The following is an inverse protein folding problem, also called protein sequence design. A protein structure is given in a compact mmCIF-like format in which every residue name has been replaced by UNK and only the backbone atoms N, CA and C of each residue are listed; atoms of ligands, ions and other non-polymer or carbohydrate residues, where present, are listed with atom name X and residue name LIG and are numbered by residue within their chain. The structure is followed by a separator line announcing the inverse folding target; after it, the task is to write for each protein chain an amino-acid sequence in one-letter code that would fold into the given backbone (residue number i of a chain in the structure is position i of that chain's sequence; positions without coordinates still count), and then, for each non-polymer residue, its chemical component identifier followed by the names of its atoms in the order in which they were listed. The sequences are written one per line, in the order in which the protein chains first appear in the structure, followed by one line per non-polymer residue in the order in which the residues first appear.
data_IF_368165646777
#
_entry.id   IF_368165646777
#
_cell.length_a   1.000
_cell.length_b   1.000
_cell.length_c   1.000
_cell.angle_alpha   90.00
_cell.angle_beta   90.00
_cell.angle_gamma   90.00
#
_symmetry.space_group_name_H-M   'P 1'
#
loop_
_entity.id
_entity.type
_entity.pdbx_description
1 polymer ?
#
# COMPACT_ATOMS: atom_id res chain seq x y z
N UNK A 1 4.74 1.41 -20.46
CA UNK A 1 4.98 0.76 -19.07
C UNK A 1 3.47 0.14 -18.49
N UNK A 2 4.13 -1.36 -17.65
CA UNK A 2 2.48 -1.91 -17.35
C UNK A 2 2.30 -1.65 -16.14
N UNK A 3 3.50 -0.79 -15.44
CA UNK A 3 3.29 -0.24 -14.00
C UNK A 3 2.78 0.84 -13.80
N UNK A 4 1.72 0.47 -12.72
CA UNK A 4 0.81 1.69 -12.47
C UNK A 4 1.15 2.25 -10.85
N UNK A 5 1.14 3.37 -10.37
CA UNK A 5 1.29 3.90 -9.39
C UNK A 5 0.19 3.44 -8.28
N UNK A 6 0.41 3.14 -7.11
CA UNK A 6 -0.43 3.04 -6.06
C UNK A 6 -0.20 3.16 -4.74
N UNK A 7 -1.23 3.85 -3.72
CA UNK A 7 -0.10 3.75 -2.49
C UNK A 7 -1.04 2.83 -1.52
N UNK A 8 -0.54 1.88 -0.36
CA UNK A 8 -0.01 1.55 0.66
C UNK A 8 -0.44 2.37 1.72
N UNK A 9 -2.40 2.17 1.97
CA UNK A 9 -2.57 2.85 3.19
C UNK A 9 -2.40 2.22 4.88
N UNK A 10 -2.37 2.82 5.85
CA UNK A 10 -2.38 2.04 7.04
C UNK A 10 -3.57 1.33 7.41
N UNK A 11 -3.56 0.22 7.45
CA UNK A 11 -4.78 -0.34 8.29
C UNK A 11 -5.13 0.46 9.76
N UNK A 12 -4.58 1.10 10.68
CA UNK A 12 -4.67 1.26 11.82
C UNK A 12 -5.28 2.93 11.83
N UNK A 13 -5.08 3.20 10.81
CA UNK A 13 -5.91 4.67 10.90
C UNK A 13 -5.44 6.04 10.90
N UNK A 14 -4.39 5.76 10.86
CA UNK A 14 -3.60 6.77 10.71
C UNK A 14 -3.32 7.88 9.79
N UNK A 15 -3.47 7.64 8.87
CA UNK A 15 -3.53 8.18 7.64
C UNK A 15 -1.69 7.83 7.21
N UNK A 16 -1.28 7.34 7.74
CA UNK A 16 0.03 6.70 6.96
C UNK A 16 0.30 5.89 5.78
N UNK A 17 1.06 6.40 4.34
CA UNK A 17 0.63 5.81 3.18
C UNK A 17 1.91 5.39 3.10
N UNK A 18 2.47 4.54 2.12
CA UNK A 18 3.50 4.62 1.33
C UNK A 18 3.36 4.20 -0.10
N UNK A 19 3.87 4.95 -1.30
CA UNK A 19 3.84 5.19 -2.49
C UNK A 19 4.84 3.70 -3.08
N UNK A 20 4.28 3.39 -4.00
CA UNK A 20 4.97 2.25 -4.59
C UNK A 20 4.13 2.43 -6.19
N UNK A 21 5.11 0.97 -6.85
CA UNK A 21 4.47 0.64 -8.08
C UNK A 21 4.05 -0.85 -7.84
N UNK A 22 3.36 -0.86 -8.88
CA UNK A 22 2.91 -2.60 -9.02
C UNK A 22 2.65 -3.03 -10.64
N UNK A 23 2.99 -4.26 -11.23
CA UNK A 23 2.54 -4.81 -12.31
C UNK A 23 1.20 -5.38 -12.73
N UNK A 24 0.15 -4.90 -13.02
CA UNK A 24 -1.03 -5.74 -13.11
C UNK A 24 -1.60 -6.84 -13.94
N UNK A 25 -0.41 -7.19 -14.64
CA UNK A 25 -0.38 -8.24 -15.23
C UNK A 25 -0.24 -8.99 -14.36
N UNK A 26 0.84 -9.11 -13.83
CA UNK A 26 1.47 -10.39 -12.63
C UNK A 26 0.67 -10.17 -11.43
N UNK A 27 -0.19 -8.78 -11.20
CA UNK A 27 -0.48 -8.80 -9.38
C UNK A 27 -1.73 -7.84 -9.37
N UNK A 28 -2.96 -8.63 -10.18
CA UNK A 28 -4.23 -8.03 -10.53
C UNK A 28 -5.15 -7.56 -9.74
N UNK A 29 -4.73 -8.49 -8.07
CA UNK A 29 -5.52 -8.20 -6.34
C UNK A 29 -4.86 -6.68 -6.27
N UNK A 30 -5.78 -6.80 -5.77
CA UNK A 30 -5.17 -5.75 -4.20
C UNK A 30 -4.08 -6.12 -3.55
N UNK A 31 -2.95 -5.44 -3.62
CA UNK A 31 -1.54 -5.57 -2.24
C UNK A 31 -2.10 -5.24 -1.16
N UNK A 32 -1.33 -6.00 -0.07
CA UNK A 32 -2.20 -5.66 0.62
C UNK A 32 -0.28 -6.48 1.91
N UNK A 33 0.27 -5.36 2.00
CA UNK A 33 1.93 -5.91 2.55
C UNK A 33 1.68 -5.47 4.27
N UNK A 34 2.78 -6.24 4.93
CA UNK A 34 2.60 -5.91 6.65
C UNK A 34 3.84 -4.45 6.26
N UNK A 35 3.39 -3.89 6.91
CA UNK A 35 4.81 -2.15 6.86
C UNK A 35 4.87 -2.11 8.47
N UNK A 36 6.06 -1.31 8.56
CA UNK A 36 6.07 -0.41 9.68
C UNK A 36 5.26 0.86 9.75
N UNK A 37 3.98 1.24 10.72
CA UNK A 37 3.85 2.53 10.59
C UNK A 37 4.41 3.25 11.65
N UNK A 38 5.20 4.44 11.58
CA UNK A 38 5.32 5.26 12.60
C UNK A 38 4.98 5.69 12.91
N UNK A 39 3.31 6.25 13.12
CA UNK A 39 2.38 6.74 13.45
C UNK A 39 1.81 5.86 15.32
N UNK A 40 1.81 4.26 14.70
CA UNK A 40 1.54 3.44 15.83
C UNK A 40 2.88 3.15 17.06
N UNK A 41 4.25 2.79 16.11
CA UNK A 41 5.18 2.43 15.82
C UNK A 41 5.10 0.82 16.00
N UNK A 42 4.21 0.81 15.29
CA UNK A 42 4.39 -1.03 14.82
C UNK A 42 3.46 -1.69 13.40
N UNK A 43 3.87 -2.40 13.29
CA UNK A 43 3.89 -3.07 12.03
C UNK A 43 2.03 -3.40 11.77
N UNK A 44 1.91 -2.88 10.82
CA UNK A 44 0.15 -2.95 10.53
C UNK A 44 0.12 -3.33 8.81
N UNK A 45 -1.22 -3.93 8.65
CA UNK A 45 -1.12 -4.44 7.47
C UNK A 45 -1.54 -3.01 6.60
N UNK A 46 -0.83 -3.00 5.26
CA UNK A 46 -1.42 -1.49 4.29
C UNK A 46 -1.60 -2.74 2.92
N UNK A 47 -3.25 -1.36 2.88
CA UNK A 47 -4.03 -2.40 2.00
C UNK A 47 -3.71 -1.27 0.69
N UNK A 48 -3.83 -1.71 -0.63
CA UNK A 48 -3.59 -0.98 -2.11
C UNK A 48 -4.64 -0.43 -2.18
N UNK A 49 -4.37 1.40 -2.45
CA UNK A 49 -5.40 2.26 -3.04
C UNK A 49 -4.83 2.58 -4.06
N UNK A 50 -5.57 3.08 -5.28
CA UNK A 50 -5.29 3.63 -6.29
C UNK A 50 -5.00 5.36 -6.23
N UNK A 51 -3.96 5.51 -6.69
CA UNK A 51 -3.48 7.18 -6.69
C UNK A 51 -4.05 7.78 -7.76
N UNK A 52 -5.16 8.52 -7.54
CA UNK A 52 -5.31 9.13 -8.93
C UNK A 52 -4.31 10.53 -9.61
#
# INVERSE_FOLDING_TARGET
SMREKIKLVSSAGTGHFYTTTKNKKTMPDKMEIKKFDPVVRKYVIYSEKKIK
#
